data_IF_875108810889
#
_entry.id   IF_875108810889
#
_cell.length_a   1.000
_cell.length_b   1.000
_cell.length_c   1.000
_cell.angle_alpha   90.00
_cell.angle_beta   90.00
_cell.angle_gamma   90.00
#
_symmetry.space_group_name_H-M   'P 1'
#
loop_
_entity.id
_entity.type
_entity.pdbx_description
1 polymer ?
#
# COMPACT_ATOMS: atom_id res chain seq x y z
N UNK A 1 5.52 -25.59 27.96
CA UNK A 1 6.43 -23.91 28.29
C UNK A 1 6.62 -23.24 26.58
N UNK A 2 5.96 -22.40 26.05
CA UNK A 2 6.64 -21.82 25.63
C UNK A 2 7.36 -20.74 25.40
N UNK A 3 8.36 -21.06 25.20
CA UNK A 3 9.68 -19.56 24.53
C UNK A 3 9.10 -18.53 24.19
N UNK A 4 8.98 -17.62 24.90
CA UNK A 4 8.59 -16.04 23.84
C UNK A 4 9.64 -15.83 23.40
N UNK A 5 9.94 -15.98 21.74
CA UNK A 5 11.05 -15.41 20.87
C UNK A 5 11.07 -14.13 20.83
N UNK A 6 12.47 -13.14 21.46
CA UNK A 6 12.53 -11.79 21.28
C UNK A 6 13.02 -11.47 19.68
N UNK A 7 12.00 -10.47 19.01
CA UNK A 7 12.02 -10.62 17.65
C UNK A 7 13.21 -8.96 17.67
N UNK A 8 13.67 -8.97 16.41
CA UNK A 8 14.71 -8.05 16.56
C UNK A 8 14.36 -6.48 15.75
N UNK A 9 14.88 -5.58 15.65
CA UNK A 9 14.32 -4.98 15.27
C UNK A 9 15.28 -3.96 14.50
N UNK A 10 15.08 -3.49 13.59
CA UNK A 10 16.00 -2.74 12.07
C UNK A 10 16.22 -1.81 12.82
N UNK A 11 18.04 -1.32 12.58
CA UNK A 11 18.75 -0.02 12.53
C UNK A 11 17.86 1.31 11.20
N UNK A 12 17.49 2.30 12.16
CA UNK A 12 17.29 3.56 11.22
C UNK A 12 18.13 3.35 9.90
N UNK A 13 17.09 4.09 8.58
CA UNK A 13 18.29 4.06 7.24
C UNK A 13 18.32 2.47 6.95
N UNK A 14 17.83 1.17 7.30
CA UNK A 14 17.86 0.11 6.38
C UNK A 14 16.74 -0.29 5.16
N UNK A 15 17.67 -0.36 4.02
CA UNK A 15 16.72 -0.72 2.99
C UNK A 15 16.10 -1.75 2.84
N UNK A 16 15.04 -2.25 2.85
CA UNK A 16 14.17 -3.60 3.29
C UNK A 16 13.41 -3.80 1.74
N UNK A 17 13.19 -5.06 1.59
CA UNK A 17 12.39 -5.93 0.47
C UNK A 17 11.04 -6.74 1.23
N UNK A 18 9.96 -6.66 0.88
CA UNK A 18 9.21 -7.43 1.59
C UNK A 18 7.79 -7.26 1.13
N UNK A 19 6.46 -7.76 1.93
CA UNK A 19 5.40 -7.77 1.48
C UNK A 19 4.66 -6.69 1.99
N UNK A 20 3.76 -5.71 1.65
CA UNK A 20 3.76 -5.02 2.32
C UNK A 20 1.85 -5.13 2.59
N UNK A 21 1.65 -5.35 4.40
CA UNK A 21 0.44 -5.81 4.42
C UNK A 21 -0.77 -4.87 4.91
N UNK A 22 -1.44 -3.72 4.21
CA UNK A 22 -2.50 -3.36 4.66
C UNK A 22 -3.87 -3.39 5.71
N UNK A 23 -3.89 -2.59 6.49
CA UNK A 23 -5.22 -2.65 7.40
C UNK A 23 -5.74 -0.77 7.24
N UNK A 24 -5.61 -0.90 5.76
CA UNK A 24 -6.77 0.67 5.46
C UNK A 24 -5.53 1.78 5.51
N UNK A 25 -5.46 2.40 6.19
CA UNK A 25 -4.79 3.34 6.16
C UNK A 25 -3.24 3.44 6.47
N UNK A 26 -3.10 2.54 7.21
CA UNK A 26 -1.56 2.00 7.45
C UNK A 26 -1.11 0.37 7.27
N UNK A 27 -0.08 0.28 7.36
CA UNK A 27 0.30 -1.38 7.32
C UNK A 27 1.46 -1.42 7.76
N UNK A 28 1.83 -2.91 7.51
CA UNK A 28 3.63 -3.17 7.84
C UNK A 28 4.40 -4.23 6.33
N UNK A 29 5.38 -4.15 6.65
CA UNK A 29 6.24 -4.56 6.21
C UNK A 29 6.79 -5.80 6.71
N UNK A 30 6.37 -7.02 5.75
CA UNK A 30 6.59 -8.36 6.62
C UNK A 30 7.96 -8.69 5.79
N UNK A 31 9.18 -9.15 6.31
CA UNK A 31 10.19 -9.32 6.10
C UNK A 31 10.65 -11.28 6.23
N UNK A 32 10.72 -11.33 7.81
CA UNK A 32 10.66 -12.57 7.73
C UNK A 32 10.22 -13.09 9.47
N UNK A 33 10.58 -14.27 9.82
CA UNK A 33 10.14 -14.57 11.25
C UNK A 33 10.73 -14.10 12.65
N UNK A 34 12.22 -13.52 12.30
CA UNK A 34 13.24 -13.05 13.36
C UNK A 34 13.32 -11.65 13.62
N UNK A 35 12.77 -10.82 12.59
CA UNK A 35 12.25 -9.70 12.96
C UNK A 35 11.06 -8.92 12.99
N UNK A 36 10.69 -8.03 13.99
CA UNK A 36 9.82 -7.05 13.76
C UNK A 36 9.40 -6.37 12.29
N UNK A 37 7.20 -6.74 12.25
CA UNK A 37 6.89 -6.08 11.24
C UNK A 37 7.20 -4.45 10.92
N UNK A 38 7.39 -3.59 10.06
CA UNK A 38 8.09 -2.65 10.06
C UNK A 38 6.72 -1.64 9.45
N UNK A 39 6.48 -0.99 10.63
CA UNK A 39 4.86 -0.36 10.59
C UNK A 39 4.98 1.26 9.60
N UNK A 40 3.93 1.40 8.61
CA UNK A 40 4.15 2.15 7.61
C UNK A 40 2.97 2.60 7.80
N UNK A 41 3.08 3.98 7.82
CA UNK A 41 2.04 5.12 8.14
C UNK A 41 1.30 5.45 7.01
N UNK A 42 -0.01 5.58 6.99
CA UNK A 42 -0.53 6.28 5.86
C UNK A 42 0.20 7.66 4.75
N UNK A 43 0.68 8.21 5.11
CA UNK A 43 1.68 8.70 4.48
C UNK A 43 2.90 8.64 3.48
N UNK A 44 3.16 7.40 4.65
CA UNK A 44 4.43 6.49 4.09
C UNK A 44 3.90 5.42 3.18
N UNK A 45 3.23 4.94 2.45
CA UNK A 45 2.91 3.72 2.09
C UNK A 45 2.98 4.21 0.67
N UNK A 46 3.22 5.40 -0.20
CA UNK A 46 2.94 5.59 -1.48
C UNK A 46 1.96 4.97 -1.89
N UNK A 47 1.96 4.32 -3.20
CA UNK A 47 0.63 3.79 -3.65
C UNK A 47 0.73 2.28 -3.47
N UNK A 48 1.10 1.47 -2.12
CA UNK A 48 1.46 0.59 -2.26
C UNK A 48 -0.07 -0.23 -1.62
N UNK A 49 -0.60 -1.38 -2.29
CA UNK A 49 -2.07 -2.17 -1.83
C UNK A 49 -1.38 -3.16 -1.24
N UNK A 50 -2.36 -3.87 -0.67
CA UNK A 50 -2.37 -5.59 0.32
C UNK A 50 -1.44 -6.54 -0.82
N UNK A 51 -0.49 -7.07 -0.25
CA UNK A 51 0.19 -7.75 -0.78
C UNK A 51 1.40 -7.57 -1.76
N UNK A 52 1.54 -5.91 -2.37
CA UNK A 52 1.94 -6.07 -2.89
C UNK A 52 3.52 -5.71 -2.55
N UNK A 53 4.50 -6.42 -3.50
CA UNK A 53 6.21 -6.85 -2.83
C UNK A 53 6.61 -5.21 -3.08
N UNK A 54 7.46 -4.72 -2.03
CA UNK A 54 7.68 -2.75 -1.92
C UNK A 54 9.18 -3.01 -1.40
N UNK A 55 9.32 -1.96 -1.63
CA UNK A 55 11.28 -1.52 -0.76
C UNK A 55 11.11 -0.49 0.08
N UNK A 56 11.55 -0.57 0.79
CA UNK A 56 11.01 0.10 2.24
C UNK A 56 12.38 0.57 2.94
N UNK A 57 12.44 2.44 3.40
CA UNK A 57 13.73 2.40 4.00
C UNK A 57 12.95 2.87 5.24
N UNK A 58 13.54 2.06 6.31
CA UNK A 58 13.11 2.32 7.92
C UNK A 58 13.79 3.69 8.03
N UNK A 59 12.97 4.32 9.43
CA UNK A 59 13.19 5.49 10.16
C UNK A 59 13.21 5.32 11.28
N UNK A 60 13.47 6.35 12.11
CA UNK A 60 13.49 5.98 13.62
C UNK A 60 11.93 6.56 13.95
N UNK A 61 11.51 5.65 14.63
CA UNK A 61 10.41 5.76 15.51
C UNK A 61 9.81 7.26 15.91
N UNK A 62 8.97 8.37 15.33
CA UNK A 62 8.76 9.39 16.05
C UNK A 62 7.69 9.47 16.80
N UNK A 63 6.97 8.54 16.59
CA UNK A 63 5.85 8.11 17.91
C UNK A 63 6.12 7.50 19.17
N UNK A 64 7.15 6.67 19.21
CA UNK A 64 7.69 5.76 19.93
C UNK A 64 6.57 4.16 20.21
N UNK A 65 5.36 4.22 19.41
CA UNK A 65 5.10 3.00 19.41
C UNK A 65 5.30 1.74 18.91
N UNK A 66 6.16 1.57 18.08
CA UNK A 66 6.64 0.67 16.81
C UNK A 66 8.36 0.76 17.33
N UNK A 67 8.90 -0.35 17.28
CA UNK A 67 10.00 -0.12 17.40
C UNK A 67 10.47 0.03 16.12
N UNK A 68 10.11 0.00 15.12
CA UNK A 68 10.61 0.07 13.75
C UNK A 68 9.42 0.77 13.04
N UNK A 69 9.56 1.68 12.11
CA UNK A 69 8.63 2.45 10.75
C UNK A 69 9.69 2.57 9.82
N UNK A 70 8.83 2.97 8.59
CA UNK A 70 9.05 2.81 7.15
C UNK A 70 8.79 3.54 6.74
N UNK A 71 9.47 3.88 5.15
CA UNK A 71 8.97 4.45 4.14
C UNK A 71 8.80 3.55 2.78
N UNK A 72 7.80 3.48 1.76
CA UNK A 72 7.89 3.09 1.20
C UNK A 72 8.20 3.50 -0.12
N UNK A 73 9.88 3.31 -0.62
CA UNK A 73 10.50 4.13 -1.26
C UNK A 73 9.96 3.90 -2.98
N UNK A 74 9.88 2.49 -3.10
CA UNK A 74 8.93 2.06 -4.48
C UNK A 74 7.76 0.91 -4.43
N UNK A 75 7.61 0.40 -5.00
CA UNK A 75 6.63 -0.49 -5.31
C UNK A 75 7.21 -1.32 -6.48
N UNK A 76 8.15 -3.08 -6.25
CA UNK A 76 8.58 -3.52 -6.61
C UNK A 76 7.85 -4.13 -7.89
N UNK A 77 6.74 -5.25 -7.13
CA UNK A 77 5.86 -6.22 -8.37
C UNK A 77 4.39 -5.55 -7.34
N UNK A 78 3.42 -5.71 -7.82
CA UNK A 78 2.24 -5.86 -7.71
C UNK A 78 1.34 -6.98 -8.06
N UNK A 79 0.34 -7.38 -6.26
CA UNK A 79 -0.27 -8.20 -6.42
C UNK A 79 -1.22 -8.56 -7.09
N UNK A 80 -1.65 -7.65 -7.72
CA UNK A 80 -3.38 -7.30 -8.16
C UNK A 80 -2.61 -5.92 -8.82
N UNK A 81 -2.86 -6.40 -10.38
CA UNK A 81 -2.69 -5.41 -11.11
C UNK A 81 -4.25 -4.81 -11.96
N UNK A 82 -5.07 -5.67 -11.14
CA UNK A 82 -6.93 -5.16 -11.71
C UNK A 82 -7.28 -4.47 -10.40
N UNK A 83 -8.83 -4.12 -10.32
CA UNK A 83 -9.21 -3.55 -9.14
C UNK A 83 -10.38 -3.41 -9.97
N UNK A 84 -11.84 -3.78 -9.09
CA UNK A 84 -13.04 -2.99 -9.42
C UNK A 84 -13.52 -2.21 -8.37
N UNK A 85 -13.75 -0.62 -9.45
CA UNK A 85 -13.67 0.46 -8.67
C UNK A 85 -15.48 1.24 -8.96
N UNK A 86 -15.19 2.01 -8.46
CA UNK A 86 -16.64 3.04 -8.60
C UNK A 86 -16.28 4.08 -9.52
N UNK A 87 -16.40 4.47 -10.57
CA UNK A 87 -16.25 5.48 -11.50
C UNK A 87 -16.38 7.29 -11.26
N UNK A 88 -15.94 8.07 -11.17
CA UNK A 88 -16.46 9.04 -11.08
C UNK A 88 -16.01 10.18 -12.67
N UNK A 89 -16.72 10.67 -12.90
CA UNK A 89 -16.65 11.61 -14.21
C UNK A 89 -16.47 12.98 -13.87
N UNK A 90 -15.26 13.27 -14.03
CA UNK A 90 -14.64 14.89 -13.90
C UNK A 90 -13.93 15.64 -15.00
N UNK A 91 -14.04 17.10 -14.92
CA UNK A 91 -13.82 17.59 -16.28
C UNK A 91 -13.03 17.20 -16.90
N UNK A 92 -11.74 17.00 -17.04
CA UNK A 92 -10.50 16.27 -18.10
C UNK A 92 -10.40 14.90 -17.97
N UNK A 93 -11.95 14.36 -17.93
CA UNK A 93 -11.49 12.73 -17.40
C UNK A 93 -12.33 11.77 -16.84
N UNK A 94 -11.44 10.81 -15.54
CA UNK A 94 -12.34 10.43 -14.78
C UNK A 94 -11.47 10.17 -14.00
N UNK A 95 -11.75 9.56 -12.52
CA UNK A 95 -11.55 9.01 -11.51
C UNK A 95 -12.12 8.00 -10.76
N UNK A 96 -11.21 6.73 -10.44
CA UNK A 96 -11.74 5.18 -10.29
C UNK A 96 -11.10 4.88 -8.73
N UNK A 97 -12.53 5.45 -8.19
CA UNK A 97 -12.40 4.58 -6.49
C UNK A 97 -12.26 3.22 -6.24
N UNK A 98 -11.48 2.13 -5.78
CA UNK A 98 -11.17 0.83 -5.64
C UNK A 98 -12.65 0.70 -4.26
N UNK A 99 -13.28 -0.46 -4.50
CA UNK A 99 -14.63 -0.90 -3.55
C UNK A 99 -13.78 -1.06 -2.30
N UNK A 100 -12.54 -1.65 -2.38
CA UNK A 100 -12.44 -2.46 -1.30
C UNK A 100 -11.67 -1.16 -0.20
N UNK A 101 -12.19 -1.10 0.92
CA UNK A 101 -11.66 -0.18 1.78
C UNK A 101 -9.93 -0.37 2.07
N UNK A 102 -9.55 -1.48 1.81
CA UNK A 102 -8.48 -1.97 2.11
C UNK A 102 -7.10 -1.00 1.15
N UNK A 103 -7.87 -1.04 0.15
CA UNK A 103 -7.26 -0.10 -1.52
C UNK A 103 -7.41 1.23 -1.34
N UNK A 104 -6.49 1.46 -0.34
CA UNK A 104 -6.48 3.49 -0.64
C UNK A 104 -5.51 3.84 -1.61
N UNK A 105 -5.85 4.20 -2.95
CA UNK A 105 -5.63 4.75 -3.88
C UNK A 105 -6.75 5.45 -4.67
N UNK A 106 -6.78 6.18 -5.32
CA UNK A 106 -7.35 6.60 -6.41
C UNK A 106 -6.84 6.68 -7.47
N UNK A 107 -7.18 6.16 -8.55
CA UNK A 107 -7.01 5.70 -10.28
C UNK A 107 -7.23 7.13 -10.71
N UNK A 108 -6.56 7.78 -11.51
CA UNK A 108 -6.81 8.55 -12.71
C UNK A 108 -7.13 7.63 -14.02
N UNK A 109 -8.39 8.04 -14.61
CA UNK A 109 -8.67 7.74 -16.12
C UNK A 109 -9.17 8.75 -16.86
N UNK A 110 -7.70 8.57 -17.80
CA UNK A 110 -7.69 9.70 -18.96
C UNK A 110 -9.11 9.88 -19.92
N UNK A 111 -8.71 11.35 -20.21
CA UNK A 111 -9.86 11.51 -21.13
C UNK A 111 -9.66 10.65 -22.46
N UNK A 112 -11.07 9.99 -22.82
CA UNK A 112 -10.75 9.23 -24.03
C UNK A 112 -10.77 7.49 -23.82
N UNK A 113 -10.30 7.49 -22.22
CA UNK A 113 -10.15 6.05 -21.84
C UNK A 113 -11.27 5.26 -20.86
N UNK A 114 -12.30 5.90 -20.57
CA UNK A 114 -13.81 5.96 -19.81
C UNK A 114 -14.61 4.74 -20.30
N UNK A 115 -14.48 4.31 -21.57
CA UNK A 115 -15.37 3.24 -22.06
C UNK A 115 -16.62 3.43 -21.99
N UNK A 116 -17.04 4.54 -21.94
CA UNK A 116 -18.50 5.13 -21.95
C UNK A 116 -19.51 4.93 -20.67
N UNK A 117 -18.24 4.61 -19.70
CA UNK A 117 -18.80 4.83 -18.06
C UNK A 117 -19.24 5.89 -17.66
N UNK A 118 -20.21 6.26 -16.67
CA UNK A 118 -20.47 7.04 -16.33
C UNK A 118 -20.86 7.42 -14.65
N UNK A 119 -20.66 8.42 -14.09
CA UNK A 119 -20.26 8.50 -12.80
C UNK A 119 -21.78 7.53 -12.04
N UNK A 120 -20.82 6.74 -10.86
CA UNK A 120 -21.47 5.54 -9.99
C UNK A 120 -21.44 4.47 -10.10
N UNK A 121 -20.89 4.15 -11.88
CA UNK A 121 -20.83 2.75 -12.89
C UNK A 121 -19.53 2.40 -11.76
N UNK A 122 -19.55 0.92 -11.84
CA UNK A 122 -18.61 -0.39 -11.44
C UNK A 122 -17.53 -0.05 -12.71
N UNK A 123 -16.68 0.06 -12.56
CA UNK A 123 -15.62 -0.86 -13.63
C UNK A 123 -14.62 -1.63 -12.94
N UNK A 124 -13.80 -2.12 -13.83
CA UNK A 124 -12.52 -3.11 -13.77
C UNK A 124 -11.73 -2.18 -14.28
N UNK A 125 -10.75 -1.53 -13.48
CA UNK A 125 -9.21 -0.94 -13.94
C UNK A 125 -8.43 -2.23 -13.66
N UNK A 126 -7.56 -1.38 -14.93
CA UNK A 126 -6.08 -2.44 -14.83
C UNK A 126 -4.93 -1.41 -15.00
N UNK A 127 -4.26 -1.58 -13.84
CA UNK A 127 -2.83 -0.78 -13.55
C UNK A 127 -1.94 -1.22 -14.23
N UNK A 128 -1.02 -0.41 -14.84
CA UNK A 128 -0.01 -0.79 -15.29
C UNK A 128 1.26 0.10 -14.62
#
# INVERSE_FOLDING_TARGET
MEEKKTLLSYKPGTILQGVYKSYGRFGFLITDDDHEDVYISDRDHLNAVNNDTVEVKTMKSETGRHNTEGRVMKVLERANDTFVCTYEMLKDGGEAVPIDEKVDMYIEIPEGQEMDATTGARVIVEVT
#
